data_IF_516959735449
#
_entry.id   IF_516959735449
#
_cell.length_a   1.000
_cell.length_b   1.000
_cell.length_c   1.000
_cell.angle_alpha   90.00
_cell.angle_beta   90.00
_cell.angle_gamma   90.00
#
_symmetry.space_group_name_H-M   'P 1'
#
loop_
_entity.id
_entity.type
_entity.pdbx_description
1 polymer ?
#
# COMPACT_ATOMS: atom_id res chain seq x y z
N UNK A 1 35.54 9.77 10.52
CA UNK A 1 35.57 9.46 9.15
C UNK A 1 34.50 11.01 8.69
N UNK A 2 35.09 11.54 7.86
CA UNK A 2 33.77 13.01 7.14
C UNK A 2 33.16 11.66 6.17
N UNK A 3 31.92 12.31 6.68
CA UNK A 3 30.89 11.67 5.67
C UNK A 3 31.22 13.07 4.17
N UNK A 4 31.99 12.60 3.31
CA UNK A 4 31.75 13.65 2.26
C UNK A 4 30.02 13.87 1.95
N UNK A 5 29.60 14.91 1.92
CA UNK A 5 28.41 15.47 1.66
C UNK A 5 28.20 14.95 0.37
N UNK A 6 27.48 14.15 -0.02
CA UNK A 6 27.06 14.04 -1.47
C UNK A 6 27.03 15.11 -1.73
N UNK A 7 26.91 15.49 -3.09
CA UNK A 7 26.87 16.66 -4.01
C UNK A 7 25.43 16.61 -4.59
N UNK A 8 24.62 17.67 -3.49
CA UNK A 8 23.61 18.37 -3.82
C UNK A 8 22.47 18.19 -2.83
N UNK A 9 22.83 18.76 -1.39
CA UNK A 9 21.90 18.62 -0.84
C UNK A 9 20.62 19.32 -1.30
N UNK A 10 19.33 19.01 -0.79
CA UNK A 10 18.21 19.33 -1.24
C UNK A 10 17.64 20.95 -0.63
N UNK A 11 18.26 20.71 0.95
CA UNK A 11 18.54 22.42 1.04
C UNK A 11 19.92 22.73 1.88
N UNK A 12 20.11 24.05 2.16
CA UNK A 12 21.57 24.40 2.79
C UNK A 12 21.20 25.25 4.06
N UNK A 13 22.51 25.59 4.54
CA UNK A 13 22.80 25.93 6.16
C UNK A 13 21.62 26.15 6.57
N UNK A 14 21.43 25.39 7.64
CA UNK A 14 20.02 24.79 8.27
C UNK A 14 20.36 24.60 9.45
N UNK A 15 19.59 24.45 10.32
CA UNK A 15 19.54 24.02 11.91
C UNK A 15 19.32 22.24 11.92
N UNK A 16 20.10 21.23 12.12
CA UNK A 16 19.66 19.83 12.80
C UNK A 16 20.36 19.64 13.72
N UNK A 17 19.15 18.57 14.21
CA UNK A 17 19.32 18.34 15.37
C UNK A 17 18.85 16.81 15.51
N UNK A 18 19.66 15.54 16.25
CA UNK A 18 18.77 14.54 16.15
C UNK A 18 18.90 14.16 18.02
N UNK A 19 17.83 12.88 18.17
CA UNK A 19 17.73 12.29 19.56
C UNK A 19 17.39 11.07 19.04
N UNK A 20 17.56 10.29 20.28
CA UNK A 20 16.98 8.93 20.48
C UNK A 20 15.62 9.09 20.99
N UNK A 21 14.27 8.08 20.31
CA UNK A 21 13.03 8.47 20.81
C UNK A 21 12.92 6.81 21.14
N UNK A 22 13.87 5.99 21.01
CA UNK A 22 13.71 4.38 21.65
C UNK A 22 14.98 3.73 21.18
N UNK A 23 15.11 2.55 21.73
CA UNK A 23 16.00 1.61 21.06
C UNK A 23 16.27 1.22 19.89
N UNK A 24 17.35 2.17 19.40
CA UNK A 24 17.92 1.52 17.81
C UNK A 24 16.63 2.55 17.28
N UNK A 25 15.70 3.61 17.45
CA UNK A 25 15.14 4.29 16.28
C UNK A 25 16.08 6.25 17.15
N UNK A 26 16.04 6.70 16.30
CA UNK A 26 16.05 8.02 16.20
C UNK A 26 15.23 9.67 15.69
N UNK A 27 14.95 10.26 16.13
CA UNK A 27 14.42 11.43 15.31
C UNK A 27 15.25 12.41 14.89
N UNK A 28 15.09 13.30 13.48
CA UNK A 28 15.81 14.22 13.50
C UNK A 28 15.05 15.02 12.99
N UNK A 29 15.03 16.33 13.13
CA UNK A 29 14.43 17.61 12.55
C UNK A 29 15.33 18.18 11.73
N UNK A 30 15.45 18.67 10.57
CA UNK A 30 16.48 19.61 9.69
C UNK A 30 15.47 20.84 9.31
N UNK A 31 16.15 21.79 9.27
CA UNK A 31 15.55 23.11 8.74
C UNK A 31 16.77 23.60 7.88
N UNK A 32 16.33 25.19 6.76
CA UNK A 32 17.07 25.21 5.82
C UNK A 32 16.78 25.88 5.21
N UNK A 33 17.12 26.00 3.95
CA UNK A 33 16.44 26.85 2.58
C UNK A 33 17.31 26.22 1.05
N UNK A 34 16.50 26.88 0.02
CA UNK A 34 16.69 26.33 -0.97
C UNK A 34 16.21 27.65 -1.93
N UNK A 35 16.45 27.24 -3.15
CA UNK A 35 15.50 28.46 -4.12
C UNK A 35 14.52 28.84 -3.70
N UNK A 36 13.64 27.50 -3.30
CA UNK A 36 12.12 27.40 -3.53
C UNK A 36 11.78 28.06 -2.21
N UNK A 37 12.48 28.01 -0.87
CA UNK A 37 12.27 29.29 0.32
C UNK A 37 12.81 28.25 1.70
N UNK A 38 12.25 28.67 2.99
CA UNK A 38 12.54 27.74 3.73
C UNK A 38 12.06 26.24 3.43
N UNK A 39 12.84 25.31 4.22
CA UNK A 39 12.83 23.81 4.00
C UNK A 39 12.41 23.60 5.72
N UNK A 40 11.77 22.39 6.17
CA UNK A 40 11.38 21.48 7.24
C UNK A 40 11.26 20.26 7.26
N UNK A 41 11.83 19.30 7.26
CA UNK A 41 12.13 17.97 7.32
C UNK A 41 11.99 17.16 9.22
N UNK A 42 11.50 16.37 9.07
CA UNK A 42 11.25 15.09 10.05
C UNK A 42 11.88 14.31 9.69
N UNK A 43 12.12 13.32 10.26
CA UNK A 43 13.44 11.97 9.56
C UNK A 43 13.23 10.73 10.92
N UNK A 44 12.55 10.04 10.67
CA UNK A 44 12.83 8.62 11.94
C UNK A 44 13.88 7.60 11.23
N UNK A 45 14.65 7.11 11.85
CA UNK A 45 15.98 5.91 11.33
C UNK A 45 15.59 5.09 12.75
N UNK A 46 15.18 3.95 11.85
CA UNK A 46 15.25 2.36 12.89
C UNK A 46 16.70 1.51 12.08
N UNK A 47 16.86 0.85 13.46
CA UNK A 47 17.50 -0.30 13.03
C UNK A 47 16.73 -1.23 13.15
N UNK A 48 16.26 -2.69 12.10
CA UNK A 48 16.09 -3.59 12.62
C UNK A 48 16.51 -4.56 13.59
N UNK A 49 15.49 -5.20 14.14
CA UNK A 49 15.60 -6.12 15.12
C UNK A 49 15.93 -5.42 16.33
N UNK A 50 15.12 -4.45 16.79
CA UNK A 50 15.56 -3.41 18.13
C UNK A 50 14.60 -3.38 19.05
N UNK A 51 13.47 -3.87 18.48
CA UNK A 51 12.13 -3.68 19.42
C UNK A 51 11.50 -2.85 19.11
N UNK A 52 11.24 -2.44 17.79
CA UNK A 52 10.17 -1.38 17.16
C UNK A 52 10.23 -2.09 15.79
N UNK A 53 8.54 -2.26 15.94
CA UNK A 53 8.03 -3.24 14.97
C UNK A 53 7.39 -1.68 13.92
N UNK A 54 7.78 -1.88 12.64
CA UNK A 54 6.69 -1.20 12.04
C UNK A 54 5.69 -1.72 11.17
N UNK A 55 4.52 -0.76 11.47
CA UNK A 55 3.07 -1.08 11.18
C UNK A 55 2.74 -0.24 9.72
N UNK A 56 1.91 -1.05 9.16
CA UNK A 56 0.68 -0.56 8.36
C UNK A 56 -0.67 -0.62 8.89
N UNK A 57 -1.05 1.23 8.54
CA UNK A 57 -2.80 1.06 9.14
C UNK A 57 -3.31 1.96 8.33
N UNK A 58 -4.86 1.60 7.77
CA UNK A 58 -5.42 2.40 7.35
C UNK A 58 -6.97 2.64 8.05
N UNK A 59 -7.52 4.01 7.28
CA UNK A 59 -9.22 4.00 8.40
C UNK A 59 -9.78 2.91 8.15
N UNK A 60 -10.18 2.95 9.61
CA UNK A 60 -11.01 2.14 10.00
C UNK A 60 -11.67 0.71 9.20
N UNK A 61 -10.42 -0.02 8.95
CA UNK A 61 -9.84 -1.27 8.67
C UNK A 61 -11.07 -1.54 7.02
N UNK A 62 -11.24 -0.34 6.16
CA UNK A 62 -11.93 -0.57 5.52
C UNK A 62 -11.29 0.22 4.06
N UNK A 63 -11.07 -0.24 3.00
CA UNK A 63 -10.71 0.26 1.85
C UNK A 63 -11.18 1.70 1.41
N UNK A 64 -12.49 1.37 1.10
CA UNK A 64 -13.44 2.34 0.36
C UNK A 64 -13.85 3.46 1.40
N UNK A 65 -14.35 4.75 1.10
CA UNK A 65 -14.64 5.39 1.44
C UNK A 65 -14.06 6.43 2.44
N UNK A 66 -12.74 5.43 3.42
CA UNK A 66 -12.54 6.12 4.64
C UNK A 66 -10.51 6.57 4.25
N UNK A 67 -11.07 7.89 5.05
CA UNK A 67 -10.18 9.01 5.09
C UNK A 67 -9.37 8.71 6.40
N UNK A 68 -8.10 8.61 6.34
CA UNK A 68 -7.72 9.38 8.28
C UNK A 68 -6.51 9.71 8.24
N UNK A 69 -6.49 10.80 9.20
CA UNK A 69 -5.00 11.64 9.12
C UNK A 69 -4.21 10.88 10.38
N UNK A 70 -3.17 10.88 10.28
CA UNK A 70 -1.68 10.71 11.14
C UNK A 70 -2.69 11.01 12.60
N UNK A 71 -3.04 11.66 12.74
CA UNK A 71 -3.26 11.64 14.36
C UNK A 71 -4.59 10.61 14.57
N UNK A 72 -5.32 10.24 13.87
CA UNK A 72 -6.28 9.39 14.22
C UNK A 72 -6.09 7.93 13.66
N UNK A 73 -4.57 8.01 12.89
CA UNK A 73 -3.95 6.51 12.99
C UNK A 73 -3.34 6.14 14.24
N UNK A 74 -3.00 6.92 14.65
CA UNK A 74 -2.07 6.80 16.00
C UNK A 74 -3.13 6.71 17.38
N UNK A 75 -4.44 7.90 17.27
CA UNK A 75 -5.54 7.12 18.54
C UNK A 75 -5.82 5.79 18.09
N UNK A 76 -5.93 5.45 16.94
CA UNK A 76 -6.56 3.93 16.74
C UNK A 76 -5.82 3.18 17.34
N UNK A 77 -4.52 2.94 16.91
CA UNK A 77 -3.48 1.88 16.84
C UNK A 77 -2.81 2.43 19.10
N UNK A 78 -2.90 3.25 19.71
CA UNK A 78 -2.97 3.54 21.03
C UNK A 78 -4.26 2.88 21.37
N UNK A 79 -5.32 3.33 20.89
CA UNK A 79 -6.67 2.48 21.82
C UNK A 79 -6.47 0.74 21.86
N UNK A 80 -5.92 0.36 20.37
CA UNK A 80 -5.25 -1.43 20.82
C UNK A 80 -4.29 -1.40 21.88
N UNK A 81 -3.75 -0.80 22.38
CA UNK A 81 -3.09 -0.72 23.29
C UNK A 81 -1.26 -0.74 23.01
N UNK A 82 -1.23 -0.16 21.53
CA UNK A 82 0.18 -0.23 20.95
C UNK A 82 1.16 1.27 21.83
N UNK A 83 2.05 1.03 21.85
CA UNK A 83 3.09 2.60 21.49
C UNK A 83 3.55 3.09 20.23
N UNK A 84 2.92 4.18 20.06
CA UNK A 84 3.61 4.35 18.43
C UNK A 84 4.17 5.27 18.91
N UNK A 85 5.42 5.13 18.39
CA UNK A 85 6.89 6.45 18.35
C UNK A 85 6.71 7.59 17.55
N UNK A 86 6.32 6.96 16.32
CA UNK A 86 5.69 7.84 15.07
C UNK A 86 5.72 7.55 13.86
N UNK A 87 5.53 8.15 12.62
CA UNK A 87 4.43 7.46 11.45
C UNK A 87 4.71 8.59 10.36
N UNK A 88 4.70 8.24 9.38
CA UNK A 88 4.37 8.90 7.92
C UNK A 88 3.14 8.68 7.28
N UNK A 89 2.50 9.29 6.35
CA UNK A 89 1.55 8.50 5.26
C UNK A 89 2.14 8.12 4.36
N UNK A 90 1.77 7.08 3.16
CA UNK A 90 2.50 6.50 2.67
C UNK A 90 1.26 6.10 1.34
N UNK A 91 1.79 5.48 0.37
CA UNK A 91 0.67 5.30 -0.86
C UNK A 91 0.10 6.37 -1.65
N UNK A 92 0.06 6.52 -2.92
CA UNK A 92 -1.42 7.12 -3.58
C UNK A 92 -2.74 6.72 -3.22
N UNK A 93 -3.82 7.91 -2.82
CA UNK A 93 -4.96 7.07 -3.07
C UNK A 93 -5.82 7.27 -4.51
N UNK A 94 -7.15 6.78 -4.45
CA UNK A 94 -7.87 7.39 -5.34
C UNK A 94 -9.20 8.15 -4.81
N UNK A 95 -9.12 9.51 -5.10
CA UNK A 95 -9.61 10.48 -4.70
C UNK A 95 -11.05 10.65 -4.06
N UNK A 96 -11.31 9.78 -5.18
CA UNK A 96 -12.72 9.35 -4.98
C UNK A 96 -13.62 8.49 -4.08
N UNK A 97 -12.34 7.59 -3.54
CA UNK A 97 -12.89 5.95 -2.86
C UNK A 97 -12.26 6.43 -1.94
N UNK A 98 -11.19 6.70 -1.92
CA UNK A 98 -10.27 6.52 -0.75
C UNK A 98 -9.15 5.05 -0.89
N UNK A 99 -8.96 4.69 -1.69
CA UNK A 99 -8.47 3.09 -1.63
C UNK A 99 -6.85 3.43 -2.91
N UNK A 100 -6.15 2.91 -2.04
CA UNK A 100 -4.71 3.13 -1.89
C UNK A 100 -4.64 2.28 -3.46
N UNK A 101 -3.23 3.00 -4.01
CA UNK A 101 -3.20 2.18 -5.50
C UNK A 101 -2.05 1.17 -5.46
N UNK A 102 -1.40 1.14 -4.69
CA UNK A 102 -0.76 0.22 -4.57
C UNK A 102 -0.99 -1.24 -3.79
N UNK A 103 0.00 -1.90 -3.60
CA UNK A 103 0.23 -3.22 -2.59
C UNK A 103 -0.50 -2.50 -0.84
N UNK A 104 -1.18 -3.47 -0.58
CA UNK A 104 -1.65 -3.57 1.03
C UNK A 104 -1.33 -4.64 1.46
N UNK A 105 -0.65 -5.23 2.21
CA UNK A 105 -0.43 -5.98 3.45
C UNK A 105 -0.41 -5.62 4.88
N UNK A 106 -0.97 -6.02 5.91
CA UNK A 106 -1.97 -6.14 6.83
C UNK A 106 -1.78 -7.16 7.63
N UNK A 107 -0.99 -7.64 8.52
CA UNK A 107 -0.54 -8.76 9.31
C UNK A 107 -0.10 -9.89 9.07
N UNK A 108 0.62 -9.85 7.60
CA UNK A 108 0.30 -11.30 6.80
C UNK A 108 -0.49 -11.09 6.12
N UNK A 109 -1.57 -10.58 5.93
CA UNK A 109 -2.76 -10.63 5.00
C UNK A 109 -2.80 -9.88 3.94
N UNK A 110 -2.68 -10.76 2.50
CA UNK A 110 -3.09 -9.30 1.35
C UNK A 110 -4.48 -9.05 1.43
N UNK A 111 -4.42 -7.38 1.67
CA UNK A 111 -5.75 -6.72 1.92
C UNK A 111 -6.02 -6.35 0.42
N UNK A 112 -4.97 -5.86 -0.58
CA UNK A 112 -5.41 -4.73 -1.51
C UNK A 112 -3.94 -5.27 -2.80
N UNK A 113 -4.56 -5.86 -4.17
CA UNK A 113 -3.24 -6.04 -4.94
C UNK A 113 -2.48 -4.51 -5.28
N UNK A 114 -1.38 -4.82 -6.12
CA UNK A 114 -0.02 -4.44 -6.32
C UNK A 114 -0.97 -2.90 -7.41
N UNK A 115 -1.55 -3.37 -8.35
CA UNK A 115 -1.87 -2.67 -9.35
C UNK A 115 -0.52 -1.94 -10.31
N UNK A 116 0.48 -2.99 -10.04
CA UNK A 116 1.85 -2.72 -11.17
C UNK A 116 2.62 -1.48 -10.33
N UNK A 117 2.56 -1.10 -9.37
CA UNK A 117 3.43 -0.06 -8.37
C UNK A 117 4.40 -0.51 -7.94
N UNK A 118 5.42 0.10 -7.47
CA UNK A 118 6.32 -0.23 -6.38
C UNK A 118 5.83 -0.42 -4.98
N UNK A 119 6.30 -0.87 -4.04
CA UNK A 119 6.17 -0.98 -2.58
C UNK A 119 7.42 -1.66 -1.93
N UNK A 120 7.23 -0.76 -0.84
CA UNK A 120 7.63 -1.42 0.64
C UNK A 120 7.11 -2.44 1.53
N UNK A 121 7.36 -3.54 1.68
CA UNK A 121 7.04 -4.63 2.63
C UNK A 121 7.96 -4.23 3.81
N UNK A 122 7.59 -4.63 5.28
CA UNK A 122 7.91 -5.14 6.16
C UNK A 122 8.09 -6.45 7.05
N UNK A 123 9.05 -7.48 7.31
CA UNK A 123 9.09 -8.39 7.66
C UNK A 123 9.17 -8.40 9.04
N UNK A 124 8.70 -9.33 10.07
CA UNK A 124 8.53 -9.67 11.43
C UNK A 124 9.62 -9.13 12.64
N UNK A 125 11.06 -9.36 12.11
CA UNK A 125 12.12 -8.83 12.21
C UNK A 125 12.26 -7.22 12.44
N UNK A 126 11.64 -6.33 11.00
CA UNK A 126 11.49 -4.85 11.37
C UNK A 126 12.65 -4.49 9.93
N UNK A 127 13.34 -6.23 8.90
CA UNK A 127 13.73 -5.64 7.97
C UNK A 127 12.76 -5.32 6.51
N UNK A 128 13.05 -4.52 6.07
CA UNK A 128 12.49 -3.91 4.84
C UNK A 128 12.66 -4.59 3.58
N UNK A 129 11.36 -4.92 2.78
CA UNK A 129 11.80 -5.31 1.57
C UNK A 129 11.26 -4.10 0.22
N UNK A 130 12.02 -3.90 -0.80
CA UNK A 130 11.49 -2.67 -1.76
C UNK A 130 11.19 -3.39 -2.98
N UNK A 131 10.69 -3.23 -3.83
CA UNK A 131 10.35 -3.76 -5.22
C UNK A 131 9.47 -3.24 -6.22
N UNK A 132 8.74 -4.23 -7.09
CA UNK A 132 7.55 -4.00 -7.71
C UNK A 132 7.04 -5.36 -7.60
N UNK A 133 6.32 -5.86 -6.23
CA UNK A 133 5.84 -7.20 -6.43
C UNK A 133 4.82 -7.30 -7.25
N UNK A 134 4.34 -8.69 -7.82
CA UNK A 134 3.14 -8.64 -9.01
C UNK A 134 2.54 -9.97 -8.15
N UNK A 135 1.15 -9.73 -7.48
CA UNK A 135 0.80 -10.64 -7.02
C UNK A 135 -0.29 -11.36 -8.06
N UNK A 136 0.03 -12.57 -8.73
CA UNK A 136 -0.91 -13.10 -9.29
C UNK A 136 -1.92 -13.99 -8.64
N UNK A 137 -3.27 -13.42 -9.36
CA UNK A 137 -4.42 -14.84 -8.57
C UNK A 137 -5.39 -15.01 -9.41
N UNK A 138 -5.58 -16.21 -9.27
CA UNK A 138 -6.85 -16.95 -9.89
C UNK A 138 -7.57 -17.61 -8.85
N UNK A 139 -8.99 -17.57 -9.74
CA UNK A 139 -10.04 -18.55 -9.07
C UNK A 139 -10.46 -19.70 -9.73
N UNK A 140 -10.03 -20.99 -9.46
CA UNK A 140 -9.91 -21.63 -9.90
C UNK A 140 -10.74 -23.01 -9.80
N UNK A 141 -11.28 -23.46 -10.45
CA UNK A 141 -12.70 -24.56 -10.32
C UNK A 141 -12.44 -25.57 -11.36
N UNK A 142 -14.01 -26.83 -11.21
CA UNK A 142 -14.23 -27.86 -12.28
C UNK A 142 -14.78 -27.02 -13.66
N UNK A 143 -15.44 -26.00 -13.66
CA UNK A 143 -15.26 -25.25 -15.04
C UNK A 143 -14.20 -24.56 -15.93
N UNK A 144 -13.16 -24.39 -15.01
CA UNK A 144 -12.02 -23.35 -15.47
C UNK A 144 -11.43 -22.28 -14.45
N UNK A 145 -10.61 -21.56 -15.04
CA UNK A 145 -10.30 -20.41 -14.34
C UNK A 145 -9.94 -19.40 -14.22
N UNK A 146 -10.17 -18.67 -14.08
CA UNK A 146 -10.24 -16.79 -14.18
C UNK A 146 -9.56 -16.16 -13.44
N UNK A 147 -8.19 -15.81 -14.40
CA UNK A 147 -7.40 -14.35 -13.80
C UNK A 147 -7.97 -13.92 -13.05
N UNK A 148 -7.76 -13.01 -12.18
CA UNK A 148 -7.94 -11.74 -11.11
C UNK A 148 -7.30 -10.59 -11.75
N UNK A 149 -7.43 -9.70 -11.51
CA UNK A 149 -6.61 -8.63 -12.04
C UNK A 149 -6.71 -7.86 -11.10
N UNK A 150 -7.45 -7.71 -10.47
CA UNK A 150 -7.14 -6.65 -8.85
C UNK A 150 -8.30 -7.09 -7.88
N UNK A 151 -7.55 -7.27 -7.05
CA UNK A 151 -8.04 -7.51 -5.60
C UNK A 151 -8.21 -6.21 -4.66
N UNK A 152 -9.10 -6.08 -4.25
CA UNK A 152 -9.72 -4.83 -3.39
C UNK A 152 -9.86 -3.73 -4.18
N UNK A 153 -9.83 -3.32 -5.51
CA UNK A 153 -9.78 -1.79 -6.29
C UNK A 153 -11.04 -1.74 -6.62
N UNK A 154 -11.87 -0.71 -6.92
CA UNK A 154 -12.80 -0.43 -7.55
C UNK A 154 -12.88 -0.48 -9.16
N UNK A 155 -14.16 -1.53 -9.39
CA UNK A 155 -14.30 -2.25 -10.62
C UNK A 155 -14.27 -1.29 -11.92
N UNK A 156 -13.91 -1.25 -12.35
CA UNK A 156 -13.49 -0.30 -13.81
C UNK A 156 -13.90 -1.51 -15.18
N UNK A 157 -13.41 -0.80 -16.35
CA UNK A 157 -13.61 -2.20 -17.60
C UNK A 157 -12.29 -2.51 -17.90
N UNK A 158 -11.41 -2.61 -16.94
CA UNK A 158 -9.62 -3.35 -16.81
C UNK A 158 -9.22 -4.33 -16.51
N UNK A 159 -10.36 -5.30 -16.55
CA UNK A 159 -10.23 -6.52 -16.19
C UNK A 159 -11.19 -7.31 -15.24
N UNK A 160 -10.84 -8.46 -14.60
CA UNK A 160 -11.78 -9.04 -13.38
C UNK A 160 -11.19 -8.75 -12.02
N UNK A 161 -12.02 -8.33 -11.35
CA UNK A 161 -11.76 -7.63 -9.92
C UNK A 161 -12.74 -8.62 -8.85
N UNK A 162 -11.78 -9.01 -8.02
CA UNK A 162 -12.20 -9.66 -6.59
C UNK A 162 -12.58 -8.64 -5.23
N UNK A 163 -13.65 -8.77 -4.84
CA UNK A 163 -13.73 -7.96 -3.44
C UNK A 163 -14.44 -8.48 -2.43
N UNK A 164 -13.47 -7.87 -1.32
CA UNK A 164 -14.07 -8.89 -0.09
C UNK A 164 -14.28 -7.45 0.91
N UNK A 165 -14.64 -8.31 2.27
CA UNK A 165 -14.82 -7.03 3.19
C UNK A 165 -13.99 -6.35 3.82
N UNK A 166 -12.66 -6.24 3.51
CA UNK A 166 -11.45 -5.22 3.30
C UNK A 166 -11.79 -4.33 2.43
N UNK A 167 -12.46 -4.55 1.22
CA UNK A 167 -12.88 -3.23 0.22
C UNK A 167 -13.41 -2.32 0.98
N UNK A 168 -14.99 -2.83 1.32
CA UNK A 168 -15.99 -2.19 1.84
C UNK A 168 -17.48 -3.54 2.08
N UNK A 169 -18.18 -2.83 2.78
CA UNK A 169 -19.32 -3.61 3.70
C UNK A 169 -20.62 -3.59 2.09
N UNK A 170 -20.25 -3.07 0.61
CA UNK A 170 -21.18 -3.05 -0.28
C UNK A 170 -20.00 -3.29 -1.69
N UNK A 171 -20.61 -3.45 -2.95
CA UNK A 171 -19.81 -3.68 -3.75
C UNK A 171 -19.90 -2.30 -4.76
N UNK A 172 -20.15 -1.07 -4.46
CA UNK A 172 -20.02 -0.05 -4.83
C UNK A 172 -20.34 -0.03 -6.66
N UNK A 173 -21.12 -0.64 -7.42
CA UNK A 173 -20.96 -0.72 -8.38
C UNK A 173 -21.39 0.31 -9.50
N UNK A 174 -21.17 0.60 -10.29
CA UNK A 174 -21.72 2.03 -10.96
C UNK A 174 -21.92 1.76 -12.11
N UNK A 175 -21.67 0.73 -12.55
CA UNK A 175 -21.59 0.19 -14.23
C UNK A 175 -22.18 -1.14 -14.23
N UNK A 176 -22.98 -1.55 -15.52
CA UNK A 176 -23.37 -2.90 -15.36
C UNK A 176 -22.33 -3.92 -15.55
N UNK A 177 -22.35 -4.73 -15.05
CA UNK A 177 -21.65 -6.17 -15.39
C UNK A 177 -21.87 -7.79 -15.02
N UNK A 178 -21.10 -8.42 -14.73
CA UNK A 178 -21.11 -9.77 -14.21
C UNK A 178 -20.94 -10.09 -12.82
N UNK A 179 -21.38 -10.50 -12.20
CA UNK A 179 -20.89 -10.84 -10.56
C UNK A 179 -21.34 -12.15 -10.10
N UNK A 180 -20.39 -13.10 -9.61
CA UNK A 180 -20.50 -14.78 -9.00
C UNK A 180 -19.62 -14.16 -7.34
N UNK A 181 -21.05 -14.33 -6.95
CA UNK A 181 -20.57 -14.05 -5.14
C UNK A 181 -20.17 -15.87 -4.78
N UNK A 182 -19.18 -15.34 -3.84
CA UNK A 182 -18.25 -16.97 -3.00
C UNK A 182 -18.83 -16.38 -2.04
N UNK A 183 -18.61 -17.98 -0.92
CA UNK A 183 -18.64 -17.64 0.01
C UNK A 183 -17.27 -18.67 0.96
N UNK A 184 -16.76 -17.89 1.97
CA UNK A 184 -15.49 -18.80 1.97
C UNK A 184 -15.98 -20.13 3.03
N UNK A 185 -15.39 -21.24 3.04
CA UNK A 185 -15.58 -22.53 3.34
C UNK A 185 -14.89 -22.65 4.68
N UNK A 186 -13.89 -22.03 5.02
CA UNK A 186 -13.53 -21.77 6.44
C UNK A 186 -12.68 -20.09 6.50
N UNK A 187 -12.26 -20.00 7.92
CA UNK A 187 -11.60 -18.88 7.79
C UNK A 187 -10.02 -18.66 7.46
N UNK A 188 -9.88 -19.03 6.64
CA UNK A 188 -7.94 -19.22 6.01
C UNK A 188 -8.31 -17.43 5.31
N UNK A 189 -7.33 -17.12 5.75
CA UNK A 189 -7.04 -15.17 5.29
C UNK A 189 -6.14 -15.48 3.55
N UNK A 190 -6.55 -14.64 2.94
CA UNK A 190 -5.56 -14.73 1.63
C UNK A 190 -4.64 -14.14 2.44
N UNK A 191 -3.51 -14.83 1.79
CA UNK A 191 -1.76 -14.51 2.01
C UNK A 191 -1.34 -14.48 0.59
N UNK A 192 -0.21 -13.94 0.81
CA UNK A 192 0.83 -14.48 -0.19
C UNK A 192 1.60 -15.53 -0.55
N UNK A 193 1.20 -16.14 -1.76
CA UNK A 193 1.47 -17.91 -1.66
C UNK A 193 0.79 -18.70 -1.53
N UNK A 194 -0.68 -18.33 -0.57
CA UNK A 194 -1.60 -19.50 -0.31
C UNK A 194 -2.89 -19.23 -1.47
N UNK A 195 -4.05 -20.39 -0.13
CA UNK A 195 -4.70 -20.23 -1.13
C UNK A 195 -6.00 -20.64 -0.46
N UNK A 196 -7.30 -20.15 -0.85
CA UNK A 196 -8.43 -19.71 0.14
C UNK A 196 -9.53 -20.66 -0.73
N UNK A 197 -10.31 -21.65 0.03
CA UNK A 197 -11.61 -22.38 -0.78
C UNK A 197 -12.61 -21.56 -0.16
N UNK A 198 -13.22 -21.62 -1.64
CA UNK A 198 -14.62 -20.63 -1.75
C UNK A 198 -15.86 -21.60 -2.45
N UNK A 199 -16.56 -21.26 -2.17
CA UNK A 199 -18.02 -21.68 -2.79
C UNK A 199 -19.06 -20.96 -3.14
N UNK A 200 -19.40 -21.08 -4.53
CA UNK A 200 -20.13 -20.27 -5.76
C UNK A 200 -21.66 -20.56 -4.69
N UNK A 201 -22.46 -18.94 -4.84
CA UNK A 201 -23.62 -19.29 -3.65
C UNK A 201 -24.70 -18.38 -4.19
N UNK A 202 -24.42 -17.55 -5.76
CA UNK A 202 -25.16 -16.84 -6.02
C UNK A 202 -24.29 -16.03 -7.33
N UNK A 203 -25.07 -15.65 -8.60
CA UNK A 203 -24.54 -15.01 -9.63
C UNK A 203 -25.23 -14.02 -10.49
N UNK A 204 -25.33 -12.79 -10.71
CA UNK A 204 -26.00 -12.17 -11.47
C UNK A 204 -25.45 -10.73 -12.38
N UNK A 205 -26.04 -10.18 -13.09
CA UNK A 205 -25.69 -9.00 -13.59
C UNK A 205 -26.60 -8.02 -13.28
N UNK A 206 -25.81 -6.84 -13.66
CA UNK A 206 -26.16 -5.11 -13.33
C UNK A 206 -25.12 -4.03 -12.80
N UNK A 207 -25.55 -3.23 -12.63
CA UNK A 207 -24.65 -2.09 -11.76
C UNK A 207 -25.34 -2.16 -10.44
N UNK A 208 -26.24 -2.34 -10.03
CA UNK A 208 -26.86 -1.92 -8.21
C UNK A 208 -25.83 -2.58 -7.33
N UNK A 209 -25.35 -1.34 -6.81
CA UNK A 209 -24.55 -1.95 -5.33
C UNK A 209 -25.20 -2.85 -4.40
N UNK A 210 -24.98 -4.21 -3.74
CA UNK A 210 -25.45 -5.27 -2.78
C UNK A 210 -24.09 -5.42 -1.54
N UNK A 211 -24.61 -5.60 -0.44
CA UNK A 211 -23.81 -5.97 0.70
C UNK A 211 -22.84 -7.23 0.15
N UNK A 212 -21.78 -6.89 0.95
CA UNK A 212 -20.80 -8.37 0.75
C UNK A 212 -20.74 -8.57 2.60
N UNK A 213 -20.89 -9.65 2.74
CA UNK A 213 -21.13 -10.42 4.17
C UNK A 213 -19.90 -10.84 4.22
N UNK A 214 -19.16 -10.95 5.51
CA UNK A 214 -18.03 -10.87 6.64
C UNK A 214 -17.32 -12.11 5.85
N UNK A 215 -17.70 -13.23 5.76
CA UNK A 215 -17.67 -14.72 4.63
C UNK A 215 -17.60 -14.68 3.02
N UNK A 216 -17.77 -13.39 2.51
CA UNK A 216 -18.26 -13.36 1.04
C UNK A 216 -16.96 -12.54 0.19
N UNK A 217 -16.81 -13.17 -0.87
CA UNK A 217 -15.92 -12.51 -1.55
C UNK A 217 -17.17 -12.22 -3.15
N UNK A 218 -16.40 -11.56 -4.04
CA UNK A 218 -17.57 -10.95 -5.55
C UNK A 218 -16.50 -10.86 -6.28
N UNK A 219 -16.55 -12.10 -7.33
CA UNK A 219 -15.58 -11.97 -8.72
C UNK A 219 -17.07 -11.36 -9.73
N UNK A 220 -16.02 -10.34 -10.24
CA UNK A 220 -17.01 -9.72 -11.01
C UNK A 220 -16.44 -9.05 -12.33
N UNK A 221 -16.35 -8.28 -13.11
CA UNK A 221 -16.24 -7.75 -14.53
C UNK A 221 -17.36 -6.92 -14.99
N UNK A 222 -16.43 -5.63 -15.80
CA UNK A 222 -17.57 -4.78 -16.02
C UNK A 222 -18.09 -5.37 -17.79
N UNK A 223 -19.31 -4.87 -17.68
CA UNK A 223 -19.65 -4.93 -19.33
C UNK A 223 -18.84 -4.54 -20.46
N UNK A 224 -18.28 -5.40 -21.46
CA UNK A 224 -17.40 -4.80 -22.13
C UNK A 224 -15.48 -4.93 -22.04
N UNK A 225 -15.67 -5.42 -20.48
CA UNK A 225 -14.10 -6.15 -19.99
C UNK A 225 -13.82 -6.69 -21.04
N UNK A 226 -12.54 -6.58 -21.34
CA UNK A 226 -11.37 -7.89 -21.88
C UNK A 226 -11.17 -8.66 -20.87
N UNK A 227 -11.82 -9.95 -20.73
CA UNK A 227 -11.59 -10.98 -19.70
C UNK A 227 -11.46 -12.52 -20.47
N UNK A 228 -10.21 -12.36 -20.90
CA UNK A 228 -10.49 -13.94 -21.77
C UNK A 228 -10.20 -15.07 -21.57
N UNK A 229 -10.20 -15.60 -19.74
CA UNK A 229 -10.49 -15.75 -18.82
C UNK A 229 -11.96 -16.36 -18.29
N UNK A 230 -12.88 -15.51 -18.16
CA UNK A 230 -14.07 -15.43 -17.70
C UNK A 230 -14.57 -16.46 -17.58
N UNK A 231 -14.88 -17.22 -16.42
CA UNK A 231 -15.26 -18.37 -16.57
C UNK A 231 -16.91 -18.77 -15.78
N UNK A 232 -17.61 -19.02 -16.39
CA UNK A 232 -19.38 -18.45 -15.67
C UNK A 232 -19.30 -20.56 -14.59
N UNK A 233 -18.42 -19.78 -13.36
CA UNK A 233 -18.86 -20.94 -12.53
C UNK A 233 -20.38 -21.37 -12.06
N UNK A 234 -20.64 -22.97 -11.76
CA UNK A 234 -22.13 -23.16 -12.10
C UNK A 234 -22.16 -22.36 -10.32
N UNK A 235 -23.52 -22.59 -9.18
CA UNK A 235 -24.04 -22.19 -8.19
C UNK A 235 -23.86 -23.80 -7.77
N UNK A 236 -23.28 -23.79 -6.39
CA UNK A 236 -22.54 -24.67 -5.64
C UNK A 236 -21.13 -25.65 -6.40
N UNK A 237 -20.61 -24.28 -7.06
CA UNK A 237 -19.02 -25.21 -7.16
C UNK A 237 -18.23 -24.99 -6.53
N UNK A 238 -17.11 -25.62 -6.12
CA UNK A 238 -16.10 -25.50 -5.23
C UNK A 238 -15.51 -24.52 -6.04
N UNK A 239 -14.46 -23.34 -5.68
CA UNK A 239 -13.52 -23.13 -6.47
C UNK A 239 -12.65 -22.34 -5.33
N UNK A 240 -11.04 -22.70 -5.94
CA UNK A 240 -10.31 -21.94 -4.92
C UNK A 240 -9.05 -20.88 -5.31
N UNK A 241 -9.14 -19.67 -4.55
CA UNK A 241 -8.62 -18.77 -4.76
C UNK A 241 -7.24 -18.95 -4.61
N UNK A 242 -6.10 -18.65 -5.64
CA UNK A 242 -4.45 -18.68 -5.14
C UNK A 242 -3.64 -17.41 -5.84
N UNK A 243 -3.15 -17.22 -4.85
CA UNK A 243 -2.16 -16.01 -4.64
C UNK A 243 -0.58 -16.70 -4.85
N UNK A 244 0.17 -15.86 -5.87
CA UNK A 244 1.72 -16.14 -6.04
C UNK A 244 2.19 -15.03 -6.42
N UNK A 245 2.50 -14.29 -5.45
CA UNK A 245 4.15 -13.56 -5.95
C UNK A 245 5.48 -14.26 -7.20
N UNK A 246 5.35 -12.56 -7.53
CA UNK A 246 6.80 -13.19 -9.28
C UNK A 246 7.99 -13.15 -8.20
N UNK A 247 8.15 -12.85 -6.96
CA UNK A 247 9.25 -12.34 -6.45
C UNK A 247 8.83 -12.74 -4.44
N UNK A 248 10.04 -14.64 -4.10
CA UNK A 248 9.76 -15.00 -3.26
C UNK A 248 10.56 -13.78 -1.57
N UNK A 249 11.10 -12.96 -1.77
CA UNK A 249 11.20 -11.79 -0.59
C UNK A 249 9.47 -11.30 -0.21
N UNK A 250 8.81 -11.90 -0.80
CA UNK A 250 7.68 -11.07 -0.41
C UNK A 250 6.45 -12.16 0.00
N UNK A 251 7.22 -13.30 0.22
CA UNK A 251 6.62 -14.18 0.55
C UNK A 251 6.02 -14.27 2.76
N UNK A 252 7.20 -13.51 3.55
CA UNK A 252 6.97 -12.81 4.98
C UNK A 252 7.06 -12.14 4.85
N UNK A 253 6.17 -10.85 4.18
CA UNK A 253 5.99 -9.96 4.26
C UNK A 253 4.94 -9.92 5.15
N UNK A 254 4.67 -9.10 6.50
CA UNK A 254 3.96 -8.50 7.36
C UNK A 254 2.97 -7.83 7.05
N UNK A 255 3.56 -6.52 6.99
CA UNK A 255 3.18 -5.37 6.61
C UNK A 255 3.33 -4.48 5.09
N UNK A 256 2.53 -4.02 4.11
CA UNK A 256 3.63 -3.30 3.20
C UNK A 256 2.32 -2.24 2.68
N UNK A 257 2.77 -1.02 1.84
CA UNK A 257 2.43 0.08 1.32
C UNK A 257 3.22 0.18 0.17
N UNK A 258 1.98 0.96 -1.07
CA UNK A 258 2.49 1.12 -2.49
C UNK A 258 3.11 2.31 -2.41
N UNK A 259 3.89 2.71 -3.58
CA UNK A 259 4.86 3.91 -3.63
C UNK A 259 4.85 4.23 -4.87
N UNK A 260 5.93 4.88 -5.09
CA UNK A 260 6.29 4.97 -6.00
C UNK A 260 8.29 5.22 -5.90
N UNK A 261 8.83 4.68 -7.26
CA UNK A 261 10.42 4.70 -7.13
C UNK A 261 11.02 6.32 -7.06
N UNK A 262 11.69 6.52 -6.25
CA UNK A 262 12.72 7.77 -6.29
C UNK A 262 13.92 7.38 -6.44
N UNK A 263 14.36 6.48 -5.70
CA UNK A 263 15.84 6.22 -5.93
C UNK A 263 16.07 4.31 -6.46
N UNK A 264 16.81 4.33 -7.02
CA UNK A 264 17.33 3.30 -7.56
C UNK A 264 18.76 2.66 -7.65
N UNK A 265 18.95 2.03 -6.74
CA UNK A 265 20.57 2.02 -6.64
C UNK A 265 21.37 3.20 -6.52
N UNK A 266 21.38 3.81 -5.53
CA UNK A 266 21.86 5.25 -5.60
C UNK A 266 21.79 5.94 -6.24
N UNK A 267 20.71 6.01 -7.37
CA UNK A 267 20.31 6.80 -8.43
C UNK A 267 18.74 7.57 -8.82
N UNK A 268 18.86 8.46 -8.29
CA UNK A 268 17.53 9.38 -8.19
C UNK A 268 16.28 9.45 -9.97
N UNK A 269 15.46 8.89 -9.12
CA UNK A 269 14.79 8.54 -11.02
C UNK A 269 13.24 9.15 -10.08
N UNK A 270 12.58 9.74 -11.16
CA UNK A 270 11.12 10.85 -10.96
C UNK A 270 9.83 10.66 -11.57
N UNK A 271 10.28 9.23 -13.00
CA UNK A 271 9.74 8.48 -13.42
C UNK A 271 8.40 7.95 -13.00
N UNK A 272 7.33 8.61 -13.62
CA UNK A 272 5.87 8.21 -13.00
C UNK A 272 5.50 8.44 -11.84
N UNK A 273 5.97 9.78 -11.27
CA UNK A 273 5.91 10.65 -10.31
C UNK A 273 4.96 11.86 -10.35
N UNK A 274 3.90 11.59 -10.55
CA UNK A 274 3.21 12.82 -10.56
C UNK A 274 3.70 14.50 -10.07
N UNK A 275 3.35 15.35 -10.79
CA UNK A 275 4.20 16.40 -10.03
C UNK A 275 4.86 16.35 -10.11
N UNK A 276 6.02 15.92 -10.15
CA UNK A 276 7.61 15.87 -9.85
C UNK A 276 8.56 16.86 -9.52
N UNK A 277 8.18 17.75 -10.87
CA UNK A 277 8.53 19.40 -10.93
C UNK A 277 8.40 20.31 -9.81
N UNK A 278 6.90 19.80 -9.35
CA UNK A 278 6.70 20.96 -8.57
C UNK A 278 7.20 20.90 -7.06
N UNK A 279 7.29 22.10 -6.45
CA UNK A 279 7.66 22.01 -4.94
C UNK A 279 6.45 21.94 -3.84
N UNK A 280 6.61 20.91 -3.07
CA UNK A 280 5.43 20.35 -1.91
C UNK A 280 5.76 19.75 -0.95
N UNK A 281 4.57 19.06 -0.31
CA UNK A 281 5.15 18.45 1.33
C UNK A 281 5.32 17.14 0.34
N UNK A 282 6.60 16.33 0.68
CA UNK A 282 6.63 14.55 0.76
C UNK A 282 7.13 13.85 1.59
N UNK A 283 5.99 12.83 1.25
CA UNK A 283 6.73 11.33 2.13
C UNK A 283 7.80 10.66 1.44
N UNK A 284 8.49 10.26 1.77
CA UNK A 284 9.26 8.79 1.38
C UNK A 284 9.80 7.95 2.54
N UNK A 285 9.73 6.72 1.98
CA UNK A 285 10.83 5.59 2.89
C UNK A 285 11.91 5.14 1.96
N UNK A 286 12.81 4.97 2.90
CA UNK A 286 14.25 4.90 2.41
C UNK A 286 14.92 3.64 3.00
N UNK A 287 15.68 2.57 2.47
CA UNK A 287 16.22 1.62 3.10
C UNK A 287 17.78 1.83 3.00
N UNK A 288 18.72 2.19 4.01
CA UNK A 288 20.57 2.08 3.28
C UNK A 288 20.66 0.86 3.43
N UNK A 289 21.89 0.20 2.79
CA UNK A 289 22.80 -0.34 2.55
C UNK A 289 23.30 -1.39 3.54
N UNK A 290 23.65 -0.49 4.62
CA UNK A 290 23.43 -1.26 6.30
C UNK A 290 22.22 -1.56 7.25
N UNK A 291 20.86 -1.74 6.14
CA UNK A 291 19.64 -2.08 6.83
C UNK A 291 18.45 -1.12 7.21
N UNK A 292 19.51 0.39 7.49
CA UNK A 292 18.61 0.89 8.48
C UNK A 292 17.45 1.45 7.60
N UNK A 293 16.45 1.20 8.40
CA UNK A 293 15.06 2.17 7.47
C UNK A 293 15.09 3.40 7.87
N UNK A 294 14.60 4.61 7.15
CA UNK A 294 14.06 6.09 7.12
C UNK A 294 13.05 6.28 6.37
N UNK A 295 12.21 6.81 7.13
CA UNK A 295 11.01 7.36 6.89
C UNK A 295 11.09 9.09 6.98
N UNK A 296 10.90 9.69 5.80
CA UNK A 296 11.38 11.17 5.87
C UNK A 296 10.13 11.65 4.99
N UNK A 297 9.98 13.08 5.92
CA UNK A 297 8.41 13.88 5.56
C UNK A 297 9.12 15.12 5.69
N UNK A 298 8.68 16.31 4.25
CA UNK A 298 9.15 17.24 4.96
C UNK A 298 7.83 18.13 4.28
N UNK A 299 7.45 19.51 5.35
CA UNK A 299 6.50 20.18 4.85
C UNK A 299 6.25 20.86 3.71
N UNK A 300 4.84 21.43 3.01
CA UNK A 300 5.37 21.95 2.05
C UNK A 300 4.04 22.90 1.86
N UNK A 301 4.11 23.81 0.77
CA UNK A 301 3.18 25.08 0.73
C UNK A 301 3.00 25.71 1.75
N UNK A 302 3.98 26.24 2.81
CA UNK A 302 3.99 26.92 3.62
C UNK A 302 4.63 28.08 3.95
N UNK A 303 4.94 29.08 4.65
CA UNK A 303 6.00 30.28 4.78
C UNK A 303 7.06 29.56 5.18
N UNK A 304 7.00 28.33 6.37
CA UNK A 304 7.87 27.80 7.66
C UNK A 304 8.37 26.92 6.65
N UNK A 305 7.93 25.84 5.27
CA UNK A 305 8.43 25.32 4.36
C UNK A 305 7.90 25.58 2.94
N UNK A 306 8.79 25.87 2.03
CA UNK A 306 8.26 25.40 0.67
C UNK A 306 8.10 24.36 -0.01
N UNK A 307 8.88 23.15 0.81
CA UNK A 307 9.19 21.71 0.43
C UNK A 307 9.75 21.53 -0.93
N UNK A 308 9.44 20.56 -1.57
CA UNK A 308 10.62 20.16 -2.20
C UNK A 308 10.02 19.55 -3.65
N UNK A 309 11.17 19.64 -4.69
CA UNK A 309 10.41 18.68 -5.91
C UNK A 309 11.05 17.14 -5.51
N UNK A 310 10.48 16.27 -6.46
CA UNK A 310 11.19 14.75 -6.27
C UNK A 310 12.03 14.57 -6.65
N UNK A 311 13.11 15.06 -6.98
CA UNK A 311 14.33 15.17 -7.77
C UNK A 311 15.51 16.07 -6.30
N UNK A 312 14.69 16.82 -5.27
CA UNK A 312 15.40 17.08 -4.72
C UNK A 312 14.99 16.29 -3.28
N UNK A 313 13.97 15.83 -3.24
CA UNK A 313 13.58 14.52 -2.19
C UNK A 313 14.75 13.55 -2.07
N UNK A 314 14.96 13.01 -3.77
CA UNK A 314 16.39 12.12 -3.78
C UNK A 314 17.37 12.20 -3.50
N UNK A 315 17.89 13.41 -3.30
CA UNK A 315 18.63 13.92 -2.90
C UNK A 315 19.34 14.00 -1.60
#
# INVERSE_FOLDING_TARGET
>A
QLLTAAAGAAFSNGFSYSYPVGEGISYTRSEGRNSAGNQQANILTYQPNTGVTPIMVYADEQLYGSQATITNAVNYLESQGMKVIGGTNADFFVMSSGIPIGLVIDEGELISSDAWQYAVGFKADGTAVMGRPTMGMTVSGTSGTVSVSYFNKTRTTAGAYLLDRNYDDATNFSANGTYIVLERVDDTPVTVNGSVKLKVVSKGTGNSSFAIADNQMVLTKSDGANVPTWTDFAVGEEVTLTVTANDSNWADVDYAVGGKLLIDNSTVTTTGIDGASSTRARSAIGVKSDGTVVLYEIDGNQSSSAGLTAAQLGQ
#
